data_IF_263064989774
#
_entry.id   IF_263064989774
#
_cell.length_a   1.000
_cell.length_b   1.000
_cell.length_c   1.000
_cell.angle_alpha   90.00
_cell.angle_beta   90.00
_cell.angle_gamma   90.00
#
_symmetry.space_group_name_H-M   'P 1'
#
loop_
_entity.id
_entity.type
_entity.pdbx_description
1 polymer ?
#
# COMPACT_ATOMS: atom_id res chain seq x y z
N UNK A 1 9.73 64.75 -9.39
CA UNK A 1 11.07 64.05 -9.56
C UNK A 1 11.25 63.51 -8.14
N UNK A 2 10.77 61.68 -8.40
CA UNK A 2 10.82 60.98 -7.41
C UNK A 2 10.46 59.73 -8.21
N UNK A 3 11.46 58.68 -8.46
CA UNK A 3 11.44 57.71 -8.96
C UNK A 3 10.66 56.83 -7.82
N UNK A 4 9.97 56.11 -8.12
CA UNK A 4 9.18 54.24 -7.00
C UNK A 4 10.03 52.96 -7.87
N UNK A 5 10.99 52.97 -7.51
CA UNK A 5 11.91 51.88 -7.65
C UNK A 5 10.62 50.46 -7.69
N UNK A 6 10.22 49.26 -8.49
CA UNK A 6 9.67 47.91 -8.30
C UNK A 6 10.47 47.63 -8.02
N UNK A 7 10.60 46.86 -6.55
CA UNK A 7 11.46 45.31 -6.32
C UNK A 7 10.71 44.03 -7.42
N UNK A 8 11.50 43.32 -7.86
CA UNK A 8 10.82 42.15 -8.72
C UNK A 8 10.97 40.96 -7.38
N UNK A 9 9.90 40.32 -7.57
CA UNK A 9 9.46 38.93 -6.69
C UNK A 9 10.31 37.96 -7.11
N UNK A 10 11.45 37.93 -6.15
CA UNK A 10 12.17 36.36 -5.79
C UNK A 10 11.39 34.87 -6.80
N UNK A 11 11.30 34.69 -7.72
CA UNK A 11 11.00 33.04 -7.76
C UNK A 11 11.81 32.30 -6.97
N UNK A 12 10.74 31.43 -5.97
CA UNK A 12 11.56 30.32 -6.00
C UNK A 12 11.88 29.26 -7.02
N UNK A 13 13.22 28.80 -7.43
CA UNK A 13 13.19 27.52 -8.35
C UNK A 13 13.20 26.31 -7.15
N UNK A 14 12.40 25.30 -7.66
CA UNK A 14 12.26 24.29 -6.77
C UNK A 14 12.84 23.39 -7.94
N UNK A 15 13.93 22.69 -7.45
CA UNK A 15 14.60 21.60 -8.40
C UNK A 15 14.13 20.63 -8.93
N UNK A 16 14.51 20.12 -9.98
CA UNK A 16 13.56 19.39 -10.78
C UNK A 16 13.74 17.64 -10.16
N UNK A 17 12.77 16.92 -10.08
CA UNK A 17 12.47 15.59 -9.26
C UNK A 17 13.84 14.60 -9.92
N UNK A 18 14.66 14.96 -11.00
CA UNK A 18 15.84 14.53 -11.24
C UNK A 18 17.03 14.69 -10.16
N UNK A 19 17.17 15.89 -10.03
CA UNK A 19 17.98 16.03 -9.11
C UNK A 19 18.26 15.65 -7.58
N UNK A 20 17.05 15.88 -7.08
CA UNK A 20 16.41 15.02 -5.75
C UNK A 20 16.77 13.06 -5.77
N UNK A 21 16.54 12.81 -7.49
CA UNK A 21 17.15 11.62 -6.96
C UNK A 21 18.95 11.17 -7.32
N UNK A 22 19.49 12.17 -8.07
CA UNK A 22 21.06 12.00 -7.74
C UNK A 22 21.25 11.98 -6.65
N UNK A 23 20.97 13.13 -5.72
CA UNK A 23 20.86 13.32 -4.44
C UNK A 23 20.77 12.36 -3.02
N UNK A 24 19.42 11.41 -3.64
CA UNK A 24 19.16 9.78 -3.10
C UNK A 24 20.29 9.04 -3.36
N UNK A 25 20.41 8.99 -4.52
CA UNK A 25 21.29 7.48 -4.68
C UNK A 25 23.08 8.40 -4.56
N UNK A 26 23.17 9.63 -4.18
CA UNK A 26 24.64 9.75 -3.54
C UNK A 26 24.72 9.16 -2.33
N UNK A 27 23.90 9.50 -1.28
CA UNK A 27 23.59 9.00 -0.08
C UNK A 27 23.32 7.64 0.06
N UNK A 28 22.69 7.01 -0.83
CA UNK A 28 22.25 5.70 -0.71
C UNK A 28 24.06 4.69 -0.65
N UNK A 29 24.96 5.66 -1.76
CA UNK A 29 26.26 5.06 -2.03
C UNK A 29 26.93 5.12 -0.85
N UNK A 30 26.63 6.59 -0.28
CA UNK A 30 27.56 6.70 1.00
C UNK A 30 27.45 5.88 2.57
N UNK A 31 26.55 5.12 2.61
CA UNK A 31 26.42 4.57 3.83
C UNK A 31 26.42 3.10 3.32
N UNK A 32 26.58 2.55 2.24
CA UNK A 32 26.96 0.88 2.23
C UNK A 32 28.06 0.82 3.03
N UNK A 33 28.59 0.08 3.79
CA UNK A 33 29.90 -0.56 4.62
C UNK A 33 29.54 -2.13 4.97
N UNK A 34 30.16 -2.87 4.31
CA UNK A 34 29.43 -4.27 4.96
C UNK A 34 30.18 -4.61 6.19
N UNK A 35 28.85 -5.50 6.88
CA UNK A 35 29.56 -5.89 8.23
C UNK A 35 28.19 -7.11 8.25
N UNK A 36 28.79 -8.34 8.14
CA UNK A 36 28.14 -9.57 8.15
C UNK A 36 27.68 -10.40 9.62
N UNK A 37 26.64 -10.70 10.18
CA UNK A 37 26.42 -11.54 11.10
C UNK A 37 25.73 -11.09 12.40
N UNK A 38 24.58 -11.38 12.69
CA UNK A 38 24.47 -11.00 14.38
C UNK A 38 25.41 -11.90 15.14
N UNK A 39 26.10 -10.53 15.93
CA UNK A 39 27.14 -11.19 17.14
C UNK A 39 26.72 -10.02 18.72
N UNK A 40 26.71 -10.30 19.11
CA UNK A 40 26.50 -9.58 20.80
C UNK A 40 27.26 -8.67 20.25
N UNK A 41 27.59 -7.54 20.54
CA UNK A 41 28.74 -6.51 20.18
C UNK A 41 28.44 -5.83 22.14
N UNK A 42 29.55 -5.94 22.59
CA UNK A 42 29.89 -4.83 23.64
C UNK A 42 30.76 -3.77 23.59
N UNK A 43 30.68 -2.69 22.90
CA UNK A 43 30.63 -1.77 22.71
C UNK A 43 30.43 -0.23 23.38
N UNK A 44 30.87 0.45 23.82
CA UNK A 44 31.05 1.24 24.95
C UNK A 44 31.34 2.89 23.95
N UNK A 45 29.77 3.00 24.22
CA UNK A 45 29.92 4.54 23.36
C UNK A 45 29.97 5.81 24.18
N UNK A 46 31.56 6.30 23.85
CA UNK A 46 31.86 7.57 24.79
C UNK A 46 31.60 9.14 23.89
N UNK A 47 30.50 9.57 24.36
CA UNK A 47 30.40 10.84 23.77
C UNK A 47 31.63 12.08 23.95
N UNK A 48 31.34 12.86 22.69
CA UNK A 48 32.50 13.80 22.91
C UNK A 48 31.63 15.19 23.50
N UNK A 49 32.11 16.24 24.07
CA UNK A 49 32.15 17.76 24.03
C UNK A 49 33.48 18.41 23.98
N UNK A 50 33.77 18.89 22.93
CA UNK A 50 34.62 20.34 23.00
C UNK A 50 35.88 20.45 23.74
N UNK A 51 36.55 20.75 22.89
CA UNK A 51 37.47 22.08 22.36
C UNK A 51 39.00 22.12 23.46
N UNK A 52 39.68 22.72 22.21
CA UNK A 52 41.36 23.06 22.56
C UNK A 52 43.05 22.70 23.04
N UNK A 53 43.57 22.70 21.72
CA UNK A 53 44.93 23.28 21.76
C UNK A 53 45.91 22.27 22.43
N UNK A 54 46.67 21.94 20.86
CA UNK A 54 48.42 22.39 21.19
C UNK A 54 49.31 21.84 21.85
N UNK A 55 49.86 20.70 20.84
CA UNK A 55 51.51 20.09 20.82
C UNK A 55 52.40 19.63 20.86
N UNK A 56 52.62 18.75 19.95
CA UNK A 56 54.58 18.49 19.77
C UNK A 56 54.53 16.79 20.61
N UNK A 57 54.43 16.05 19.16
CA UNK A 57 56.05 15.36 18.98
C UNK A 57 56.24 13.65 19.65
N UNK A 58 56.44 12.68 18.87
CA UNK A 58 56.99 11.56 18.85
C UNK A 58 56.95 10.31 20.13
N UNK A 59 57.10 8.91 18.92
CA UNK A 59 57.88 7.90 19.21
C UNK A 59 57.77 6.97 20.31
N UNK A 60 57.15 5.55 20.07
CA UNK A 60 57.48 4.67 20.89
C UNK A 60 56.78 3.39 21.22
N UNK A 61 57.20 2.25 20.91
CA UNK A 61 56.49 0.77 21.33
C UNK A 61 56.49 0.40 22.67
N UNK A 62 55.76 -0.12 22.75
CA UNK A 62 56.12 -1.63 24.12
C UNK A 62 55.19 -1.22 25.37
N UNK A 63 54.22 -2.37 25.60
CA UNK A 63 54.15 -3.26 26.71
C UNK A 63 53.96 -2.35 28.11
N UNK A 64 52.69 -2.78 28.90
CA UNK A 64 53.39 -3.62 30.10
C UNK A 64 51.28 -3.45 30.73
N UNK A 65 51.18 -4.43 31.78
CA UNK A 65 50.11 -4.84 32.53
C UNK A 65 49.99 -4.30 33.35
N UNK A 66 48.63 -4.42 34.49
CA UNK A 66 47.92 -4.06 35.41
C UNK A 66 48.17 -2.82 36.19
N UNK A 67 47.43 -2.33 37.28
CA UNK A 67 45.75 -2.82 37.37
C UNK A 67 44.55 -2.01 38.27
N UNK A 68 43.86 -2.44 37.90
CA UNK A 68 42.61 -2.09 38.85
C UNK A 68 41.27 -2.67 38.55
N UNK A 69 41.40 -3.53 39.70
CA UNK A 69 40.17 -3.89 40.05
C UNK A 69 39.88 -2.84 41.05
N UNK A 70 38.54 -2.92 41.35
CA UNK A 70 38.05 -1.73 42.39
C UNK A 70 37.44 -0.04 42.12
N UNK A 71 36.65 -0.21 40.87
CA UNK A 71 35.29 0.40 41.12
C UNK A 71 34.21 0.35 40.28
N UNK A 72 33.62 -1.15 41.41
CA UNK A 72 32.55 -1.11 40.87
C UNK A 72 31.13 -0.17 41.55
N UNK A 73 31.42 1.09 41.32
CA UNK A 73 30.21 1.90 41.86
C UNK A 73 29.35 1.96 40.68
N UNK A 74 27.94 1.33 40.81
CA UNK A 74 26.86 1.07 40.75
C UNK A 74 26.45 2.51 39.64
N UNK A 75 26.25 1.69 38.57
CA UNK A 75 25.13 3.03 37.82
C UNK A 75 24.23 1.86 38.14
N UNK A 76 22.99 2.24 38.78
CA UNK A 76 22.04 1.83 39.19
C UNK A 76 20.63 2.48 38.09
N UNK A 77 20.13 1.81 37.05
CA UNK A 77 19.58 1.96 36.31
C UNK A 77 19.47 2.13 34.89
N UNK A 78 21.03 1.26 34.18
CA UNK A 78 20.25 1.02 32.77
C UNK A 78 19.77 -1.14 32.75
N UNK A 79 18.58 -1.14 32.07
CA UNK A 79 18.12 -2.10 32.04
C UNK A 79 19.00 -3.01 31.43
N UNK A 80 18.84 -4.38 32.87
CA UNK A 80 19.89 -5.64 32.04
C UNK A 80 19.10 -6.03 30.67
N UNK A 81 19.23 -6.18 29.64
CA UNK A 81 18.68 -6.33 28.78
C UNK A 81 20.29 -6.85 27.20
N UNK A 82 19.81 -7.75 26.56
CA UNK A 82 20.33 -8.02 25.48
C UNK A 82 20.08 -7.12 24.09
N UNK A 83 21.30 -6.85 23.81
CA UNK A 83 21.06 -5.81 22.67
C UNK A 83 21.29 -6.80 21.32
N UNK A 84 20.19 -6.47 20.28
CA UNK A 84 20.28 -7.50 18.91
C UNK A 84 20.32 -6.11 18.01
N UNK A 85 21.40 -6.23 17.20
CA UNK A 85 21.31 -5.45 15.92
C UNK A 85 20.68 -6.00 14.72
N UNK A 86 19.94 -6.07 14.23
CA UNK A 86 18.88 -6.37 13.20
C UNK A 86 19.27 -5.59 11.97
N UNK A 87 19.12 -6.55 10.91
CA UNK A 87 19.06 -6.14 9.44
C UNK A 87 17.78 -7.12 9.01
N UNK A 88 17.02 -6.35 8.34
CA UNK A 88 15.93 -6.63 7.28
C UNK A 88 16.53 -7.38 6.11
N UNK A 89 16.46 -8.66 5.62
CA UNK A 89 16.92 -9.15 4.22
C UNK A 89 15.82 -8.85 3.33
N UNK A 90 16.16 -8.89 2.34
CA UNK A 90 15.45 -8.69 0.92
C UNK A 90 15.02 -10.49 0.71
N UNK A 91 14.15 -10.71 -0.35
CA UNK A 91 14.04 -11.73 -0.50
C UNK A 91 15.16 -12.61 -1.23
N UNK A 92 16.20 -11.96 -2.14
CA UNK A 92 16.81 -11.98 -2.70
C UNK A 92 18.16 -12.55 -1.97
N UNK A 93 18.83 -11.61 -0.67
CA UNK A 93 19.57 -11.67 0.72
C UNK A 93 19.35 -12.59 1.30
N UNK A 94 18.22 -13.63 1.57
CA UNK A 94 18.21 -15.05 2.02
C UNK A 94 18.65 -16.15 1.73
N UNK A 95 19.80 -16.93 2.68
CA UNK A 95 20.66 -17.78 1.82
C UNK A 95 19.62 -19.15 2.88
N UNK A 96 20.29 -20.44 2.07
CA UNK A 96 19.83 -21.81 2.76
C UNK A 96 20.38 -21.94 3.62
N UNK A 97 19.15 -22.61 4.61
CA UNK A 97 19.64 -22.97 6.14
C UNK A 97 20.99 -24.06 6.06
N UNK A 98 22.17 -23.69 6.64
CA UNK A 98 23.01 -24.76 6.81
C UNK A 98 22.35 -26.26 7.71
N UNK A 99 21.67 -26.21 8.34
CA UNK A 99 21.05 -27.30 9.17
C UNK A 99 19.72 -26.53 9.51
N UNK A 100 18.75 -27.31 8.49
CA UNK A 100 17.34 -27.20 8.50
C UNK A 100 16.99 -27.74 9.92
N UNK A 101 17.10 -29.33 10.34
CA UNK A 101 16.81 -29.66 11.48
C UNK A 101 16.75 -28.94 12.72
N UNK A 102 18.23 -28.16 13.48
CA UNK A 102 18.39 -27.40 14.44
C UNK A 102 17.55 -26.18 13.81
N UNK A 103 17.13 -25.42 12.92
CA UNK A 103 16.63 -24.12 13.40
C UNK A 103 15.45 -24.41 12.70
N UNK A 104 14.79 -25.34 12.73
CA UNK A 104 13.51 -25.59 12.77
C UNK A 104 12.62 -25.87 13.91
N UNK A 105 13.99 -27.12 15.03
CA UNK A 105 14.08 -27.09 16.31
C UNK A 105 13.59 -25.84 17.05
N UNK A 106 14.68 -25.38 16.92
CA UNK A 106 14.69 -23.64 17.56
C UNK A 106 13.19 -22.93 17.46
N UNK A 107 12.65 -22.72 16.11
CA UNK A 107 11.59 -22.21 15.92
C UNK A 107 10.46 -23.32 17.30
N UNK A 108 10.19 -24.67 16.79
CA UNK A 108 9.18 -25.19 17.64
C UNK A 108 9.28 -24.81 18.86
N UNK A 109 10.82 -24.68 19.30
CA UNK A 109 11.09 -24.57 21.34
C UNK A 109 10.24 -23.18 21.34
N UNK A 110 10.57 -21.97 20.38
CA UNK A 110 10.23 -20.89 20.52
C UNK A 110 8.70 -21.11 20.58
N UNK A 111 8.07 -21.69 19.57
CA UNK A 111 6.61 -21.76 19.66
C UNK A 111 5.58 -22.10 20.55
N UNK A 112 6.40 -23.35 21.28
CA UNK A 112 5.64 -24.17 22.73
C UNK A 112 5.71 -22.62 23.93
N UNK A 113 7.18 -22.28 23.53
CA UNK A 113 7.17 -21.37 24.77
C UNK A 113 5.69 -19.95 24.80
N UNK A 114 5.95 -19.93 23.33
CA UNK A 114 4.50 -18.90 22.94
C UNK A 114 3.73 -19.22 23.31
N UNK A 115 2.98 -20.29 23.47
CA UNK A 115 1.87 -21.06 23.27
C UNK A 115 1.86 -21.36 24.95
N UNK A 116 2.91 -21.54 25.93
CA UNK A 116 2.70 -21.50 27.27
C UNK A 116 2.65 -19.80 27.69
N UNK A 117 3.39 -19.29 27.36
CA UNK A 117 2.89 -17.58 27.93
C UNK A 117 1.42 -17.14 27.61
N UNK A 118 1.17 -17.77 26.79
CA UNK A 118 -0.34 -16.84 26.49
C UNK A 118 -1.43 -17.57 27.16
N UNK A 119 -0.98 -18.77 28.28
CA UNK A 119 -1.74 -19.31 29.56
C UNK A 119 -0.89 -18.57 30.54
N UNK A 120 0.06 -17.70 31.01
CA UNK A 120 0.42 -17.42 31.88
C UNK A 120 1.19 -15.97 31.42
N UNK A 121 0.43 -15.17 32.33
CA UNK A 121 0.30 -13.72 32.28
C UNK A 121 1.84 -13.06 32.81
N UNK A 122 3.37 -13.26 32.30
CA UNK A 122 4.31 -12.79 32.74
C UNK A 122 5.21 -11.79 31.41
N UNK A 123 5.47 -10.25 32.05
CA UNK A 123 5.78 -9.18 31.35
C UNK A 123 7.32 -9.82 31.16
N UNK A 124 8.04 -10.26 30.38
CA UNK A 124 9.07 -10.42 29.78
C UNK A 124 9.41 -10.12 28.32
N UNK A 125 8.42 -9.71 28.13
CA UNK A 125 8.32 -8.90 26.47
C UNK A 125 9.27 -8.64 25.72
N UNK A 126 10.44 -7.91 26.58
CA UNK A 126 11.44 -7.22 26.24
C UNK A 126 12.54 -7.66 25.37
N UNK A 127 13.34 -9.13 26.42
CA UNK A 127 14.59 -9.89 25.72
C UNK A 127 13.90 -10.74 24.49
N UNK A 128 13.11 -11.03 24.60
CA UNK A 128 12.30 -12.36 23.75
C UNK A 128 12.36 -11.94 22.03
N UNK A 129 12.15 -10.54 22.05
CA UNK A 129 12.10 -9.83 19.95
C UNK A 129 13.02 -10.40 19.19
N UNK A 130 14.66 -10.40 19.75
CA UNK A 130 15.64 -10.67 18.95
C UNK A 130 15.20 -12.15 18.22
N UNK A 131 15.16 -13.25 19.31
CA UNK A 131 14.44 -14.81 18.71
C UNK A 131 13.72 -14.65 18.16
N UNK A 132 12.68 -13.98 18.28
CA UNK A 132 11.50 -13.90 17.21
C UNK A 132 11.66 -13.37 15.65
N UNK A 133 12.83 -12.05 15.77
CA UNK A 133 12.98 -11.72 14.33
C UNK A 133 14.23 -13.08 13.73
N UNK A 134 15.07 -13.67 14.65
CA UNK A 134 15.97 -14.74 13.69
C UNK A 134 14.84 -15.98 13.46
N UNK A 135 13.73 -16.21 14.04
CA UNK A 135 12.92 -17.43 13.97
C UNK A 135 12.24 -16.94 12.66
N UNK A 136 11.52 -15.57 12.49
CA UNK A 136 11.06 -15.19 11.37
C UNK A 136 12.01 -15.07 10.17
N UNK A 137 13.34 -15.03 10.05
CA UNK A 137 14.39 -15.18 9.29
C UNK A 137 14.35 -16.32 8.43
N UNK A 138 14.99 -17.47 9.88
CA UNK A 138 14.90 -19.07 8.98
C UNK A 138 13.49 -19.41 8.86
N UNK A 139 12.35 -18.70 8.96
CA UNK A 139 11.04 -19.22 8.05
C UNK A 139 11.19 -18.74 6.59
N UNK A 140 11.61 -17.29 6.67
CA UNK A 140 11.41 -17.23 5.33
C UNK A 140 12.46 -17.47 4.66
N UNK A 141 13.55 -18.00 5.14
CA UNK A 141 14.67 -19.15 4.31
C UNK A 141 13.99 -20.24 3.73
N UNK A 142 13.27 -20.75 4.85
CA UNK A 142 12.34 -22.33 4.50
C UNK A 142 11.56 -21.84 3.35
N UNK A 143 10.72 -20.88 3.33
CA UNK A 143 9.84 -20.54 2.46
C UNK A 143 10.64 -20.21 0.89
N UNK A 144 11.65 -20.26 0.81
CA UNK A 144 12.63 -20.12 -0.20
C UNK A 144 13.35 -21.05 -0.54
N UNK A 145 13.94 -21.75 0.17
CA UNK A 145 14.25 -23.20 -0.44
C UNK A 145 14.17 -23.98 0.52
N UNK A 146 13.24 -24.55 1.75
CA UNK A 146 12.51 -25.80 2.09
C UNK A 146 11.15 -25.66 2.54
N UNK A 147 11.04 -26.27 1.19
CA UNK A 147 9.17 -25.66 1.58
C UNK A 147 8.05 -26.28 2.23
N UNK A 148 9.10 -27.53 2.93
CA UNK A 148 8.42 -28.89 3.58
C UNK A 148 8.35 -28.42 4.79
N UNK A 149 9.31 -27.98 5.15
CA UNK A 149 9.99 -27.21 6.42
C UNK A 149 8.86 -26.18 6.67
N UNK A 150 9.05 -25.21 5.66
CA UNK A 150 7.66 -24.11 5.93
C UNK A 150 6.60 -24.64 6.17
N UNK A 151 6.21 -25.23 5.07
CA UNK A 151 4.59 -26.06 5.31
C UNK A 151 4.46 -26.83 7.27
N UNK A 152 5.24 -27.57 7.34
CA UNK A 152 5.21 -27.76 8.78
C UNK A 152 5.19 -26.99 9.72
N UNK A 153 6.05 -25.75 9.72
CA UNK A 153 5.65 -24.60 10.47
C UNK A 153 4.46 -24.03 10.72
N UNK A 154 3.75 -23.98 9.07
CA UNK A 154 2.36 -23.29 8.93
C UNK A 154 1.10 -23.99 9.74
N UNK A 155 1.68 -25.92 10.03
CA UNK A 155 0.70 -26.31 10.21
C UNK A 155 1.05 -26.25 11.95
N UNK A 156 2.16 -25.96 12.77
CA UNK A 156 2.42 -25.91 13.57
C UNK A 156 2.05 -24.47 13.95
N UNK A 157 0.83 -23.28 13.82
CA UNK A 157 0.81 -22.25 13.70
C UNK A 157 1.33 -20.86 14.03
N UNK A 158 2.52 -21.29 13.30
CA UNK A 158 3.93 -20.30 13.14
C UNK A 158 3.12 -18.66 13.01
N UNK A 159 2.00 -18.84 12.05
CA UNK A 159 0.94 -17.52 11.50
C UNK A 159 0.70 -16.95 12.86
N UNK A 160 -0.11 -17.31 13.23
CA UNK A 160 -0.87 -16.95 14.89
C UNK A 160 0.08 -16.56 16.08
N UNK A 161 1.02 -17.49 16.25
CA UNK A 161 1.70 -17.57 17.35
C UNK A 161 2.59 -16.24 17.05
N UNK A 162 3.65 -16.34 15.91
CA UNK A 162 5.10 -15.64 15.75
C UNK A 162 4.37 -14.16 14.69
N UNK A 163 4.19 -14.93 13.14
CA UNK A 163 4.49 -13.99 11.88
C UNK A 163 3.36 -12.85 12.27
N UNK A 164 1.89 -12.96 12.39
CA UNK A 164 0.99 -12.19 12.81
C UNK A 164 0.97 -11.46 14.05
N UNK A 165 1.50 -11.68 15.11
CA UNK A 165 1.79 -10.74 16.30
C UNK A 165 3.05 -9.83 16.12
N UNK A 166 4.26 -10.44 15.57
CA UNK A 166 5.25 -9.76 15.25
C UNK A 166 5.28 -8.75 13.59
N UNK A 167 3.75 -8.57 12.78
CA UNK A 167 3.68 -7.67 11.47
C UNK A 167 2.90 -6.99 12.54
N UNK A 168 2.16 -6.69 13.81
CA UNK A 168 1.55 -6.14 14.61
C UNK A 168 2.44 -5.24 15.18
N UNK A 169 3.67 -5.83 15.25
CA UNK A 169 4.94 -5.04 16.26
C UNK A 169 4.95 -3.02 16.06
N UNK A 170 5.06 -2.88 17.49
CA UNK A 170 5.95 -1.23 17.08
C UNK A 170 6.94 -0.99 16.61
N UNK A 171 7.90 -2.17 16.68
CA UNK A 171 9.31 -2.34 16.37
C UNK A 171 9.07 -2.26 14.68
N UNK A 172 9.79 -1.28 13.87
CA UNK A 172 9.37 -1.36 12.56
C UNK A 172 9.89 -2.07 12.31
N UNK A 173 11.41 -2.35 12.00
CA UNK A 173 12.15 -3.66 11.69
C UNK A 173 11.73 -5.19 11.82
N UNK A 174 11.10 -5.27 13.01
CA UNK A 174 10.18 -6.45 13.36
C UNK A 174 8.80 -6.57 12.45
N UNK A 175 8.13 -6.01 12.38
CA UNK A 175 7.05 -5.51 11.78
C UNK A 175 7.17 -5.89 10.03
N UNK A 176 8.20 -4.76 9.80
CA UNK A 176 8.95 -4.92 8.62
C UNK A 176 9.20 -6.49 7.95
N UNK A 177 9.82 -6.81 8.71
CA UNK A 177 10.64 -8.33 8.71
C UNK A 177 9.39 -9.76 8.64
N UNK A 178 8.33 -9.52 9.26
CA UNK A 178 7.10 -10.40 9.18
C UNK A 178 6.62 -9.69 8.03
N UNK A 179 6.04 -8.74 7.86
CA UNK A 179 5.07 -8.33 6.87
C UNK A 179 6.04 -9.41 5.22
N UNK A 180 7.53 -9.35 5.11
CA UNK A 180 7.85 -9.81 4.10
C UNK A 180 8.04 -11.27 4.45
N UNK A 181 7.80 -12.10 5.48
CA UNK A 181 7.14 -13.48 6.07
C UNK A 181 6.13 -13.38 5.38
N UNK A 182 5.16 -12.69 5.54
CA UNK A 182 3.99 -12.83 4.97
C UNK A 182 3.48 -13.48 3.45
N UNK A 183 4.80 -12.29 2.88
CA UNK A 183 4.90 -12.09 1.49
C UNK A 183 5.50 -13.60 1.09
N UNK A 184 6.98 -13.78 1.51
CA UNK A 184 7.20 -14.81 1.01
C UNK A 184 6.45 -16.64 1.55
N UNK A 185 5.95 -16.32 2.40
CA UNK A 185 4.51 -17.21 2.62
C UNK A 185 3.53 -17.93 1.16
N UNK A 186 3.37 -16.59 1.31
CA UNK A 186 2.51 -16.50 -0.45
C UNK A 186 2.69 -16.70 -1.59
N UNK A 187 3.98 -16.44 -1.62
CA UNK A 187 4.77 -16.78 -2.69
C UNK A 187 5.65 -18.32 -2.79
N UNK A 188 6.08 -18.80 -1.73
CA UNK A 188 6.19 -20.17 -1.25
C UNK A 188 5.52 -21.54 -1.54
N UNK A 189 3.98 -21.21 -0.92
CA UNK A 189 3.65 -22.24 -0.32
C UNK A 189 1.80 -21.86 -1.00
N UNK A 190 1.50 -20.74 -1.49
CA UNK A 190 0.77 -20.29 -2.52
C UNK A 190 -0.34 -20.67 -1.66
N UNK A 191 -1.50 -21.85 -2.22
CA UNK A 191 -2.48 -22.15 -1.46
C UNK A 191 -2.67 -22.95 -0.10
N UNK A 192 -1.44 -22.98 0.66
CA UNK A 192 -1.22 -23.71 2.15
C UNK A 192 -1.42 -22.18 2.41
N UNK A 193 -1.01 -21.33 2.38
CA UNK A 193 -0.69 -19.98 3.14
C UNK A 193 -2.11 -18.92 2.67
N UNK A 194 -2.71 -19.32 1.73
CA UNK A 194 -4.34 -18.85 1.05
C UNK A 194 -5.32 -19.37 2.13
N UNK A 195 -5.10 -20.46 2.75
CA UNK A 195 -6.12 -20.97 3.88
C UNK A 195 -6.26 -20.25 4.89
N UNK A 196 -5.10 -19.62 5.10
CA UNK A 196 -5.27 -18.64 6.56
C UNK A 196 -5.37 -17.38 5.93
N UNK A 197 -5.99 -16.86 5.11
CA UNK A 197 -6.26 -15.12 4.71
C UNK A 197 -6.93 -14.74 5.47
N UNK A 198 -7.80 -15.50 6.58
CA UNK A 198 -9.10 -14.79 7.16
C UNK A 198 -8.25 -14.38 8.39
N UNK A 199 -6.87 -14.88 8.68
CA UNK A 199 -6.44 -14.26 9.97
C UNK A 199 -5.26 -13.16 9.37
N UNK A 200 -4.52 -13.35 7.83
CA UNK A 200 -3.49 -12.45 7.20
C UNK A 200 -4.59 -11.02 6.90
N UNK A 201 -5.11 -11.14 6.53
CA UNK A 201 -6.05 -9.89 5.96
C UNK A 201 -6.57 -9.12 6.52
N UNK A 202 -6.65 -9.04 7.37
CA UNK A 202 -6.91 -8.05 8.97
C UNK A 202 -5.71 -7.02 9.26
N UNK A 203 -5.13 -8.11 9.20
CA UNK A 203 -3.53 -7.75 10.16
C UNK A 203 -2.73 -6.86 8.58
N UNK A 204 -2.90 -6.97 7.48
CA UNK A 204 -2.74 -6.16 6.13
C UNK A 204 -3.20 -5.16 6.10
N UNK A 205 -4.73 -4.94 6.06
CA UNK A 205 -5.64 -4.05 5.75
C UNK A 205 -4.88 -2.80 7.18
N UNK A 206 -5.18 -3.52 7.59
CA UNK A 206 -4.39 -1.91 9.25
C UNK A 206 -2.81 -1.79 8.90
N UNK A 207 -2.26 -2.23 8.51
CA UNK A 207 -0.43 -2.02 7.83
C UNK A 207 -0.94 -0.97 6.70
N UNK A 208 -1.81 -0.97 5.91
CA UNK A 208 -1.85 -0.52 4.57
C UNK A 208 -2.55 0.91 4.92
N UNK A 209 -3.12 1.14 5.99
CA UNK A 209 -3.34 2.67 6.71
C UNK A 209 -2.09 2.52 7.58
N UNK A 210 -1.18 2.30 8.14
CA UNK A 210 0.07 2.71 9.02
C UNK A 210 0.55 4.11 8.85
N UNK A 211 0.92 4.87 10.02
CA UNK A 211 1.64 6.35 9.46
C UNK A 211 2.99 6.30 9.01
N UNK A 212 3.53 4.97 8.87
CA UNK A 212 4.46 4.46 8.04
C UNK A 212 4.63 4.53 7.06
N UNK A 213 4.88 5.09 6.50
CA UNK A 213 5.12 5.13 4.40
C UNK A 213 5.83 3.70 3.89
N UNK A 214 6.95 3.45 4.35
CA UNK A 214 7.43 2.45 4.54
C UNK A 214 6.56 0.89 4.62
N UNK A 215 5.79 0.90 5.64
CA UNK A 215 5.15 -0.21 6.05
C UNK A 215 3.88 0.02 5.21
N UNK A 216 3.37 1.20 5.18
CA UNK A 216 1.87 0.64 4.55
C UNK A 216 2.16 0.59 2.93
N UNK A 217 3.17 0.94 2.15
CA UNK A 217 3.21 0.80 0.79
C UNK A 217 3.45 -0.80 0.87
N UNK A 218 4.70 -1.41 1.66
CA UNK A 218 4.98 -3.30 1.65
C UNK A 218 3.67 -3.41 2.14
N UNK A 219 2.84 -3.63 3.23
CA UNK A 219 1.45 -4.14 2.79
C UNK A 219 0.55 -3.66 2.50
N UNK A 220 0.44 -2.99 1.46
CA UNK A 220 -0.03 -2.94 0.13
C UNK A 220 0.58 -3.94 -1.28
N UNK A 221 2.14 -4.29 -1.02
CA UNK A 221 2.57 -4.71 -1.91
C UNK A 221 2.29 -5.75 -1.75
N UNK A 222 2.10 -6.30 -0.38
CA UNK A 222 1.71 -7.85 -0.12
C UNK A 222 0.53 -8.61 -0.33
N UNK A 223 -0.36 -7.13 -0.08
CA UNK A 223 -2.04 -7.41 -0.55
C UNK A 223 -1.84 -8.08 -2.01
N UNK A 224 -0.84 -6.52 -2.94
CA UNK A 224 -0.85 -7.23 -4.41
C UNK A 224 -0.42 -8.14 -5.23
N UNK A 225 0.65 -8.87 -4.33
CA UNK A 225 1.07 -10.45 -4.31
C UNK A 225 0.49 -11.33 -3.87
N UNK A 226 -0.54 -11.46 -3.21
CA UNK A 226 -2.03 -12.08 -2.42
C UNK A 226 -2.97 -11.78 -3.76
N UNK A 227 -3.25 -11.02 -4.29
CA UNK A 227 -4.02 -11.00 -5.43
C UNK A 227 -3.25 -11.76 -6.53
N UNK A 228 -2.07 -11.52 -7.10
CA UNK A 228 -1.68 -12.44 -7.83
C UNK A 228 -1.61 -13.69 -7.98
N UNK A 229 -1.00 -14.31 -6.86
CA UNK A 229 -1.00 -15.68 -6.34
C UNK A 229 -2.28 -16.49 -6.68
N UNK A 230 -3.30 -15.89 -6.93
CA UNK A 230 -4.46 -16.44 -7.67
C UNK A 230 -5.56 -16.97 -6.36
N UNK A 231 -5.46 -16.90 -5.32
CA UNK A 231 -5.98 -17.22 -4.57
C UNK A 231 -6.98 -16.39 -4.21
N UNK A 232 -7.96 -15.72 -5.25
CA UNK A 232 -8.96 -15.09 -5.41
C UNK A 232 -10.22 -15.19 -4.91
N UNK A 233 -10.96 -16.67 -3.92
CA UNK A 233 -11.70 -16.44 -3.68
C UNK A 233 -11.49 -16.40 -1.87
N UNK A 234 -10.77 -17.31 -1.80
CA UNK A 234 -10.12 -16.95 -0.53
C UNK A 234 -9.85 -15.58 0.40
N UNK A 235 -8.78 -14.44 -0.54
CA UNK A 235 -8.86 -13.52 -0.44
C UNK A 235 -9.69 -12.73 -0.36
N UNK A 236 -10.88 -12.53 -1.64
CA UNK A 236 -12.09 -11.89 -1.29
C UNK A 236 -13.17 -12.29 -0.44
N UNK A 237 -13.11 -13.55 0.69
CA UNK A 237 -14.01 -13.40 1.48
C UNK A 237 -13.72 -12.71 3.06
N UNK A 238 -12.47 -12.39 3.15
CA UNK A 238 -11.99 -11.42 4.46
C UNK A 238 -12.36 -9.91 3.98
N UNK A 239 -11.84 -9.50 2.56
CA UNK A 239 -11.66 -8.48 1.98
C UNK A 239 -13.53 -8.11 2.28
N UNK A 240 -14.34 -8.85 2.04
CA UNK A 240 -15.67 -8.61 1.84
C UNK A 240 -16.29 -8.26 3.73
N UNK A 241 -16.09 -9.08 4.04
CA UNK A 241 -16.23 -9.34 5.30
C UNK A 241 -16.27 -8.00 5.87
N UNK A 242 -14.90 -7.46 5.85
CA UNK A 242 -14.02 -5.68 6.51
C UNK A 242 -15.32 -4.90 6.12
N UNK A 243 -15.83 -4.93 5.18
CA UNK A 243 -17.45 -3.32 5.12
C UNK A 243 -18.31 -3.73 6.40
N UNK A 244 -18.33 -4.64 7.03
CA UNK A 244 -19.45 -4.91 8.42
C UNK A 244 -18.90 -5.19 9.83
N UNK A 245 -17.77 -5.63 9.77
CA UNK A 245 -16.88 -5.88 10.63
C UNK A 245 -15.67 -4.85 11.22
N UNK A 246 -15.55 -4.01 10.24
CA UNK A 246 -14.61 -3.24 10.61
C UNK A 246 -15.36 -1.59 10.77
N UNK A 247 -14.96 -0.65 11.59
CA UNK A 247 -15.38 0.43 11.72
C UNK A 247 -14.57 1.84 11.03
N UNK A 248 -12.98 1.54 11.08
CA UNK A 248 -12.44 2.39 10.41
C UNK A 248 -12.41 2.53 9.09
N UNK A 249 -12.59 3.60 8.49
CA UNK A 249 -13.31 4.37 6.99
C UNK A 249 -11.80 3.78 6.03
N UNK A 250 -10.70 4.11 6.69
CA UNK A 250 -9.30 4.21 5.78
C UNK A 250 -9.48 2.29 5.22
N UNK A 251 -9.22 1.65 6.37
CA UNK A 251 -9.49 0.10 6.43
C UNK A 251 -10.53 -0.45 5.68
N UNK A 252 -11.64 -0.31 5.69
CA UNK A 252 -12.31 -0.59 4.92
C UNK A 252 -12.55 -0.28 3.55
N UNK A 253 -12.00 0.93 3.44
CA UNK A 253 -11.46 1.55 2.20
C UNK A 253 -10.35 0.98 1.21
N UNK A 254 -9.24 0.68 1.89
CA UNK A 254 -8.28 -0.25 1.05
C UNK A 254 -8.99 -1.34 1.29
N UNK A 255 -9.76 -2.30 2.19
CA UNK A 255 -10.33 -3.65 1.43
C UNK A 255 -11.55 -3.59 0.31
N UNK A 256 -12.63 -2.29 0.02
CA UNK A 256 -13.56 -2.08 -0.87
C UNK A 256 -12.25 -1.61 -2.33
N UNK A 257 -10.81 -1.37 -2.44
CA UNK A 257 -10.55 -1.32 -3.85
C UNK A 257 -10.16 -2.81 -3.87
N UNK A 258 -9.27 -3.14 -2.85
CA UNK A 258 -9.20 -4.94 -3.45
C UNK A 258 -10.34 -6.07 -3.56
N UNK A 259 -10.90 -5.69 -3.22
CA UNK A 259 -12.82 -6.36 -3.56
C UNK A 259 -12.58 -6.07 -5.08
N UNK A 260 -12.53 -4.68 -5.49
CA UNK A 260 -12.93 -4.29 -6.92
C UNK A 260 -11.65 -4.95 -7.82
N UNK A 261 -10.47 -4.68 -7.56
CA UNK A 261 -9.49 -5.50 -7.83
C UNK A 261 -9.30 -7.55 -8.27
N UNK A 262 -9.66 -8.17 -7.11
CA UNK A 262 -10.11 -9.55 -7.33
C UNK A 262 -11.74 -9.79 -7.79
N UNK A 263 -12.59 -8.97 -7.93
CA UNK A 263 -13.93 -9.56 -8.66
C UNK A 263 -13.79 -9.26 -10.07
N UNK A 264 -13.02 -7.92 -10.47
CA UNK A 264 -12.78 -7.23 -11.92
C UNK A 264 -11.62 -8.88 -12.69
N UNK A 265 -11.06 -9.37 -11.90
CA UNK A 265 -9.63 -10.24 -12.17
C UNK A 265 -10.41 -11.64 -12.37
N UNK A 266 -11.25 -12.19 -11.76
CA UNK A 266 -12.15 -13.26 -11.41
C UNK A 266 -12.30 -13.37 -12.81
N UNK A 267 -12.56 -15.36 -12.93
CA UNK A 267 -13.23 -15.57 -14.36
C UNK A 267 -14.70 -15.03 -14.64
N UNK A 268 -15.28 -14.78 -15.55
CA UNK A 268 -16.77 -14.55 -15.62
C UNK A 268 -17.90 -15.50 -14.67
N UNK A 269 -17.42 -17.19 -15.11
CA UNK A 269 -18.57 -18.06 -14.53
C UNK A 269 -18.43 -18.15 -13.24
N UNK A 270 -16.78 -18.30 -12.65
CA UNK A 270 -16.52 -18.34 -11.58
C UNK A 270 -17.20 -17.16 -10.49
N UNK A 271 -17.28 -15.80 -10.84
CA UNK A 271 -17.45 -14.68 -10.54
C UNK A 271 -19.10 -14.64 -10.16
N UNK A 272 -19.74 -15.56 -11.68
CA UNK A 272 -21.13 -15.73 -11.88
C UNK A 272 -21.83 -16.86 -10.59
N UNK A 273 -21.50 -18.16 -10.62
CA UNK A 273 -21.33 -18.89 -9.40
C UNK A 273 -21.08 -18.35 -8.25
N UNK A 274 -19.83 -17.60 -7.63
CA UNK A 274 -20.03 -17.25 -6.38
C UNK A 274 -20.95 -15.89 -6.03
N UNK A 275 -21.21 -15.01 -6.80
CA UNK A 275 -22.41 -14.16 -6.41
C UNK A 275 -23.63 -14.78 -5.89
N UNK A 276 -24.28 -16.07 -7.25
CA UNK A 276 -25.39 -16.51 -7.22
C UNK A 276 -25.37 -17.67 -6.14
N UNK A 277 -24.01 -17.91 -6.27
CA UNK A 277 -24.77 -19.51 -5.37
C UNK A 277 -23.81 -19.33 -3.98
N UNK A 278 -22.80 -18.86 -4.20
CA UNK A 278 -21.81 -19.09 -3.10
C UNK A 278 -21.96 -18.24 -1.59
N UNK A 279 -21.77 -16.70 -2.33
CA UNK A 279 -21.70 -15.44 -1.41
C UNK A 279 -23.22 -14.95 -1.28
N UNK A 280 -23.54 -15.23 -0.50
CA UNK A 280 -25.13 -14.95 -0.27
C UNK A 280 -25.65 -13.50 0.16
N UNK A 281 -24.16 -12.90 1.33
CA UNK A 281 -24.26 -11.57 1.95
C UNK A 281 -23.66 -10.69 0.70
N UNK A 282 -23.58 -10.83 -0.41
CA UNK A 282 -22.61 -10.00 -1.42
C UNK A 282 -23.29 -8.51 -1.61
N UNK A 283 -24.40 -8.71 -1.79
CA UNK A 283 -25.27 -7.69 -1.81
C UNK A 283 -25.13 -6.35 -0.76
N UNK A 284 -25.48 -6.93 0.56
CA UNK A 284 -25.22 -6.53 1.91
C UNK A 284 -23.95 -5.62 1.95
N UNK A 285 -22.99 -6.50 1.39
CA UNK A 285 -21.25 -5.97 1.67
C UNK A 285 -21.44 -4.79 0.28
N UNK A 286 -21.63 -4.95 -0.55
CA UNK A 286 -21.66 -4.09 -1.62
C UNK A 286 -22.62 -2.46 -1.01
N UNK A 287 -24.09 -2.60 -0.22
CA UNK A 287 -23.79 -1.74 0.03
C UNK A 287 -23.26 -1.36 1.13
N UNK A 288 -23.18 -1.76 1.87
CA UNK A 288 -21.67 -1.64 3.55
C UNK A 288 -20.94 -0.41 2.85
N UNK A 289 -20.53 -1.29 1.49
CA UNK A 289 -18.84 -0.26 1.27
C UNK A 289 -19.55 0.96 0.29
N UNK A 290 -20.31 0.98 -0.51
CA UNK A 290 -21.05 2.32 -0.71
C UNK A 290 -21.42 3.23 0.23
N UNK A 291 -21.56 3.33 1.46
CA UNK A 291 -21.74 3.52 2.78
C UNK A 291 -20.26 4.34 3.53
N UNK A 292 -19.18 3.53 3.19
CA UNK A 292 -18.37 4.32 3.42
C UNK A 292 -17.59 5.68 3.01
N UNK A 293 -17.23 6.11 4.08
CA UNK A 293 -17.17 7.74 4.37
C UNK A 293 -16.12 8.02 3.17
N UNK A 294 -15.36 7.43 2.56
CA UNK A 294 -14.08 7.33 1.56
C UNK A 294 -14.84 7.09 0.29
N UNK A 295 -14.51 8.32 -0.43
CA UNK A 295 -14.87 8.66 -1.88
C UNK A 295 -14.30 7.65 -2.94
N UNK A 296 -13.03 7.45 -2.74
CA UNK A 296 -12.75 6.32 -3.70
C UNK A 296 -12.75 4.92 -3.19
N UNK A 297 -13.40 4.39 -2.24
CA UNK A 297 -13.80 3.27 -2.00
C UNK A 297 -15.45 3.40 -2.50
N UNK A 298 -16.38 4.43 -2.19
CA UNK A 298 -17.73 4.60 -3.19
C UNK A 298 -17.14 4.41 -4.84
N UNK A 299 -16.06 5.02 -5.25
CA UNK A 299 -15.96 5.00 -6.66
C UNK A 299 -15.42 3.64 -7.19
N UNK A 300 -14.99 2.78 -6.12
CA UNK A 300 -14.39 0.84 -6.38
C UNK A 300 -15.39 0.34 -6.30
N UNK A 301 -16.38 0.61 -5.33
CA UNK A 301 -17.37 -0.54 -5.03
C UNK A 301 -18.59 -0.08 -6.35
N UNK A 302 -18.79 1.01 -6.83
CA UNK A 302 -19.85 1.49 -7.77
C UNK A 302 -18.82 0.34 -9.12
N UNK A 303 -17.42 0.32 -9.70
CA UNK A 303 -17.24 -0.69 -10.36
C UNK A 303 -16.91 -1.62 -10.25
N UNK A 304 -17.71 -2.57 -8.99
CA UNK A 304 -17.71 -3.62 -8.82
C UNK A 304 -19.11 -4.04 -9.16
N UNK A 305 -20.15 -3.33 -8.42
CA UNK A 305 -21.44 -3.41 -9.00
C UNK A 305 -21.72 -3.51 -10.76
N UNK A 306 -20.98 -2.65 -11.08
CA UNK A 306 -21.07 -2.36 -12.70
C UNK A 306 -20.86 -3.80 -13.12
N UNK A 307 -19.45 -4.39 -13.33
CA UNK A 307 -18.48 -5.26 -13.16
C UNK A 307 -19.44 -6.57 -13.09
N UNK A 308 -19.95 -6.73 -11.67
CA UNK A 308 -21.13 -7.72 -11.55
C UNK A 308 -22.53 -8.08 -12.24
N UNK A 309 -23.05 -6.93 -12.62
CA UNK A 309 -24.16 -6.56 -13.23
C UNK A 309 -23.89 -7.11 -14.87
N UNK A 310 -23.10 -6.68 -14.96
CA UNK A 310 -22.46 -7.03 -16.56
C UNK A 310 -22.20 -8.79 -16.92
N UNK A 311 -21.52 -9.51 -16.13
CA UNK A 311 -21.45 -10.64 -15.61
C UNK A 311 -22.43 -11.70 -15.32
N UNK A 312 -23.30 -11.37 -14.13
CA UNK A 312 -24.55 -12.04 -13.85
C UNK A 312 -25.86 -11.75 -14.74
N UNK A 313 -25.94 -10.80 -15.48
CA UNK A 313 -26.90 -10.43 -16.58
C UNK A 313 -27.88 -9.45 -15.92
N UNK A 314 -28.71 -8.88 -16.27
CA UNK A 314 -29.40 -7.25 -15.84
C UNK A 314 -29.98 -7.89 -15.06
N UNK A 315 -31.34 -8.48 -15.41
CA UNK A 315 -32.69 -9.00 -14.77
C UNK A 315 -32.45 -9.76 -13.53
N UNK A 316 -31.30 -11.15 -13.64
CA UNK A 316 -30.70 -11.36 -12.63
C UNK A 316 -30.50 -10.82 -11.44
N UNK A 317 -29.62 -9.66 -12.04
CA UNK A 317 -28.81 -8.63 -10.71
C UNK A 317 -29.98 -7.92 -10.28
N UNK A 318 -31.22 -7.64 -10.98
CA UNK A 318 -32.36 -6.43 -10.62
C UNK A 318 -32.97 -7.35 -9.33
N UNK A 319 -33.05 -8.52 -9.60
CA UNK A 319 -33.62 -9.41 -9.32
C UNK A 319 -33.20 -10.27 -7.66
N UNK A 320 -31.91 -10.37 -7.65
CA UNK A 320 -31.73 -10.69 -6.31
C UNK A 320 -31.11 -8.75 -5.65
N UNK A 321 -30.96 -8.02 -6.56
CA UNK A 321 -31.35 -6.70 -5.25
C UNK A 321 -32.32 -6.47 -5.17
N UNK A 322 -33.78 -6.80 -5.28
CA UNK A 322 -34.83 -6.59 -4.39
C UNK A 322 -34.99 -7.67 -3.95
N UNK A 323 -34.61 -8.65 -4.03
CA UNK A 323 -34.83 -9.64 -2.98
C UNK A 323 -33.99 -9.45 -1.90
N UNK A 324 -32.59 -9.21 -2.00
CA UNK A 324 -31.36 -9.21 -0.64
C UNK A 324 -31.67 -8.14 0.13
N UNK A 325 -32.15 -7.15 -0.66
CA UNK A 325 -31.82 -5.34 0.01
C UNK A 325 -33.38 -4.35 -0.20
N UNK A 326 -33.31 -3.73 1.06
CA UNK A 326 -34.33 -3.06 1.13
C UNK A 326 -33.96 -1.39 1.42
N UNK A 327 -35.27 -0.44 1.08
CA UNK A 327 -35.14 0.95 1.50
C UNK A 327 -33.95 1.64 0.75
N UNK A 328 -33.07 2.32 1.39
CA UNK A 328 -32.14 3.07 1.01
C UNK A 328 -30.90 2.59 0.11
N UNK A 329 -30.10 1.42 0.67
CA UNK A 329 -29.57 0.23 0.56
C UNK A 329 -29.70 -0.63 -0.93
N UNK A 330 -31.31 -0.55 -1.40
CA UNK A 330 -31.54 -1.08 -2.39
C UNK A 330 -31.38 0.04 -3.85
N UNK A 331 -31.81 1.31 -3.75
CA UNK A 331 -31.56 2.27 -4.01
C UNK A 331 -30.25 2.52 -4.48
N UNK A 332 -28.92 2.39 -3.53
CA UNK A 332 -28.21 2.78 -3.62
C UNK A 332 -27.18 1.87 -4.76
N UNK A 333 -27.42 0.27 -4.20
CA UNK A 333 -26.68 -0.79 -5.17
C UNK A 333 -27.24 -0.44 -6.71
N UNK A 334 -28.38 -0.13 -6.87
CA UNK A 334 -29.14 -0.11 -8.21
C UNK A 334 -28.84 1.26 -8.82
N UNK A 335 -28.40 2.65 -8.45
CA UNK A 335 -28.01 3.76 -8.70
C UNK A 335 -26.11 3.36 -9.30
N UNK A 336 -25.88 2.92 -8.32
CA UNK A 336 -24.30 2.28 -8.31
C UNK A 336 -23.69 1.63 -9.43
N UNK A 337 -24.79 0.50 -9.80
CA UNK A 337 -24.73 -0.70 -10.54
C UNK A 337 -25.11 0.21 -12.42
N UNK A 338 -25.45 1.39 -12.20
CA UNK A 338 -25.90 1.38 -13.58
C UNK A 338 -24.84 2.47 -14.68
N UNK A 339 -24.64 1.87 -15.43
CA UNK A 339 -23.78 2.24 -16.24
C UNK A 339 -23.74 3.84 -17.18
N UNK A 340 -23.94 4.87 -16.22
CA UNK A 340 -23.89 6.11 -16.97
C UNK A 340 -23.86 6.55 -18.43
N UNK A 341 -24.72 6.28 -19.26
CA UNK A 341 -23.89 6.62 -20.52
C UNK A 341 -23.42 7.84 -20.55
N UNK A 342 -21.73 7.73 -21.29
CA UNK A 342 -21.72 9.14 -21.08
C UNK A 342 -22.46 10.25 -21.88
N UNK A 343 -22.51 11.47 -21.89
CA UNK A 343 -23.59 12.45 -21.93
C UNK A 343 -22.64 12.69 -23.40
N UNK A 344 -23.81 12.30 -24.81
CA UNK A 344 -23.45 13.22 -25.93
C UNK A 344 -22.67 14.01 -25.97
N UNK A 345 -21.61 14.40 -26.62
CA UNK A 345 -20.82 15.68 -26.43
C UNK A 345 -21.73 16.68 -26.83
N UNK A 346 -22.84 17.15 -27.26
CA UNK A 346 -23.65 17.87 -27.12
C UNK A 346 -24.26 18.84 -26.39
N UNK A 347 -24.42 18.06 -24.15
CA UNK A 347 -24.78 18.80 -23.29
C UNK A 347 -24.02 18.98 -22.43
N UNK A 348 -22.28 19.06 -22.54
CA UNK A 348 -21.56 19.70 -21.44
C UNK A 348 -22.24 20.86 -21.26
N UNK A 349 -22.79 21.28 -19.95
CA UNK A 349 -22.73 22.83 -19.37
C UNK A 349 -21.59 23.13 -19.75
N UNK A 350 -21.24 24.51 -20.16
CA UNK A 350 -20.08 25.02 -20.28
C UNK A 350 -19.03 25.53 -18.78
N UNK A 351 -18.17 25.00 -19.04
CA UNK A 351 -17.24 25.22 -17.20
C UNK A 351 -17.29 26.84 -16.80
N UNK A 352 -17.66 26.88 -15.23
CA UNK A 352 -18.00 28.40 -15.45
C UNK A 352 -16.44 29.37 -15.72
N UNK A 353 -14.93 28.83 -15.64
CA UNK A 353 -13.77 29.22 -16.37
C UNK A 353 -14.39 29.47 -17.62
N UNK A 354 -15.08 28.95 -18.67
CA UNK A 354 -15.35 28.95 -19.88
C UNK A 354 -16.25 30.34 -20.35
N UNK A 355 -16.90 29.94 -19.30
CA UNK A 355 -18.03 31.31 -19.44
C UNK A 355 -17.86 32.47 -19.06
N UNK A 356 -16.43 32.59 -18.17
CA UNK A 356 -16.07 33.71 -17.76
C UNK A 356 -14.91 34.13 -18.90
N UNK A 357 -14.46 33.27 -19.24
CA UNK A 357 -13.69 33.71 -21.02
C UNK A 357 -13.96 33.99 -22.07
N UNK A 358 -16.09 33.52 -22.36
CA UNK A 358 -16.38 34.34 -23.08
C UNK A 358 -16.88 35.49 -23.05
N UNK A 359 -17.24 35.18 -21.61
CA UNK A 359 -17.75 36.78 -21.24
C UNK A 359 -16.55 38.02 -21.23
N UNK A 360 -15.38 37.65 -20.78
CA UNK A 360 -14.35 38.70 -21.00
C UNK A 360 -14.00 38.94 -22.10
N UNK A 361 -13.91 37.76 -23.09
CA UNK A 361 -13.78 38.45 -24.85
C UNK A 361 -15.04 39.01 -25.64
N UNK A 362 -16.11 38.63 -25.09
CA UNK A 362 -17.32 39.60 -25.24
C UNK A 362 -16.96 41.36 -24.30
N UNK A 363 -16.57 41.19 -23.67
CA UNK A 363 -16.39 43.24 -22.79
C UNK A 363 -15.12 43.38 -23.62
N UNK A 364 -13.79 42.53 -24.28
CA UNK A 364 -13.05 42.95 -24.96
C UNK A 364 -13.03 43.53 -26.35
N UNK A 365 -14.24 42.93 -27.17
CA UNK A 365 -14.56 43.21 -28.10
C UNK A 365 -16.11 44.77 -28.10
N UNK A 366 -16.58 44.25 -26.88
CA UNK A 366 -17.63 46.10 -26.85
C UNK A 366 -16.22 46.85 -26.72
N UNK A 367 -15.42 46.55 -25.98
CA UNK A 367 -14.73 48.07 -25.75
C UNK A 367 -13.69 48.34 -26.64
N UNK A 368 -13.57 47.26 -27.55
CA UNK A 368 -13.03 47.41 -29.24
C UNK A 368 -13.88 48.29 -30.14
N UNK A 369 -15.02 48.29 -29.95
CA UNK A 369 -16.09 49.04 -30.80
C UNK A 369 -16.55 50.29 -30.75
N UNK A 370 -16.10 50.75 -29.01
CA UNK A 370 -16.33 51.78 -28.91
C UNK A 370 -14.97 52.89 -28.46
N UNK A 371 -14.23 52.33 -29.32
CA UNK A 371 -12.69 53.21 -29.02
C UNK A 371 -12.08 53.05 -30.46
N UNK A 372 -12.95 52.70 -31.61
CA UNK A 372 -12.75 52.57 -33.05
C UNK A 372 -13.36 54.08 -33.74
N UNK A 373 -12.98 54.86 -34.03
CA UNK A 373 -13.51 55.59 -34.75
C UNK A 373 -13.94 55.36 -36.42
N UNK A 374 -15.28 55.47 -36.46
CA UNK A 374 -15.65 55.46 -38.09
C UNK A 374 -14.74 54.94 -39.45
N UNK A 375 -15.20 53.42 -39.47
CA UNK A 375 -14.91 52.94 -40.82
C UNK A 375 -15.86 51.95 -41.26
N UNK A 376 -16.78 52.38 -41.93
CA UNK A 376 -17.67 51.32 -42.50
C UNK A 376 -16.93 50.67 -43.34
N UNK A 377 -16.72 49.56 -42.90
CA UNK A 377 -16.66 48.60 -44.21
C UNK A 377 -17.82 47.12 -44.17
N UNK A 378 -18.29 47.38 -45.10
CA UNK A 378 -19.47 46.09 -45.65
C UNK A 378 -18.66 45.36 -46.63
N UNK A 379 -18.65 44.13 -45.79
CA UNK A 379 -18.07 42.89 -46.14
C UNK A 379 -18.89 42.27 -46.69
N UNK A 380 -19.59 42.19 -47.67
CA UNK A 380 -20.73 41.41 -48.74
C UNK A 380 -19.84 39.59 -48.43
N UNK A 381 -20.41 39.14 -47.45
CA UNK A 381 -20.10 37.51 -47.41
C UNK A 381 -21.20 36.96 -48.75
N UNK A 382 -21.02 36.72 -49.65
CA UNK A 382 -21.47 35.68 -50.93
C UNK A 382 -21.58 34.33 -49.84
N UNK A 383 -22.65 33.71 -50.40
CA UNK A 383 -22.76 32.68 -49.85
C UNK A 383 -21.93 31.43 -50.66
N UNK A 384 -21.34 29.91 -50.35
CA UNK A 384 -21.15 29.61 -50.74
C UNK A 384 -21.69 28.67 -52.18
N UNK A 385 -21.39 28.72 -53.32
CA UNK A 385 -21.94 28.30 -54.60
C UNK A 385 -21.57 26.02 -54.28
N UNK A 386 -22.52 25.48 -53.94
CA UNK A 386 -23.13 24.36 -53.67
C UNK A 386 -22.42 23.26 -54.79
N UNK A 387 -21.76 22.77 -55.11
CA UNK A 387 -21.57 22.42 -56.11
C UNK A 387 -22.18 21.43 -56.03
N UNK A 388 -23.06 20.66 -56.38
CA UNK A 388 -24.14 19.60 -56.87
C UNK A 388 -23.39 18.68 -57.85
N UNK A 389 -22.58 17.97 -57.57
CA UNK A 389 -22.09 17.01 -58.72
C UNK A 389 -23.54 15.64 -58.70
N UNK A 390 -24.15 16.14 -59.39
CA UNK A 390 -25.37 14.88 -59.95
C UNK A 390 -24.75 13.82 -60.76
N UNK A 391 -24.81 12.93 -60.25
CA UNK A 391 -24.82 11.22 -61.48
C UNK A 391 -25.89 11.10 -61.32
N UNK A 392 -26.72 11.35 -62.19
CA UNK A 392 -27.50 10.43 -62.86
C UNK A 392 -27.39 9.32 -63.64
N UNK A 393 -27.88 8.44 -62.85
CA UNK A 393 -27.91 7.47 -64.09
C UNK A 393 -28.41 7.00 -65.29
N UNK A 394 -27.57 6.62 -66.21
CA UNK A 394 -28.03 5.96 -67.48
C UNK A 394 -29.49 4.73 -67.82
N UNK A 395 -30.40 4.53 -68.56
CA UNK A 395 -31.01 3.81 -68.45
C UNK A 395 -30.54 2.83 -69.77
N UNK A 396 -31.36 2.17 -69.60
CA UNK A 396 -31.03 0.47 -70.73
C UNK A 396 -31.18 1.11 -72.04
N UNK A 397 -30.20 0.28 -72.67
CA UNK A 397 -30.53 0.09 -74.43
C UNK A 397 -29.77 1.49 -75.44
#
# INVERSE_FOLDING_TARGET
MASETLQPTRKRSQPSDYEQQLQRDETVLQHAAPVLGVAPIKRRRSSASSAEEHSSSTVGEQKQQSPVEEKEKNLDGAPEGELFLVTVKTREELLESEDVASDAEKLDQLLQHKQQITITTTTDDDVAWGHEFEALDSLRSFTKHHQDAARRQLNNDVLKLLVLPAASSLRSAMARNALLCVQDLMLGLKTDTAAHLDAIVPVLLNRACSEKQFLRDLAREVLDTTLLAGANEEFLRPLLATSTTEKNAQIVSVAGLYVTKCVIRMEREHLRKFVLETRTSFFDEMAAFLNCKVVECKAATRRTCQHTRRVIGNDEFLALVKEKLSGSAQLDVLKASEIRKAAKPGHAKSSIRERMMQMKKQQQQQKKVQSGGNDISVVVVAPPRSRASSTQAAPSL
#
